data_IF_192227648430
#
_entry.id   IF_192227648430
#
_cell.length_a   1.000
_cell.length_b   1.000
_cell.length_c   1.000
_cell.angle_alpha   90.00
_cell.angle_beta   90.00
_cell.angle_gamma   90.00
#
_symmetry.space_group_name_H-M   'P 1'
#
loop_
_entity.id
_entity.type
_entity.pdbx_description
1 polymer ?
#
# COMPACT_ATOMS: atom_id res chain seq x y z
N UNK A 1 2.59 -18.30 -0.12
CA UNK A 1 2.02 -17.24 -0.93
C UNK A 1 1.32 -15.99 0.22
N UNK A 2 0.09 -16.38 0.34
CA UNK A 2 -0.96 -16.15 0.87
C UNK A 2 -0.31 -15.40 2.65
N UNK A 3 0.16 -16.05 3.31
CA UNK A 3 1.00 -15.08 4.36
C UNK A 3 1.43 -14.16 3.82
N UNK A 4 2.65 -14.01 2.85
CA UNK A 4 3.28 -12.83 2.39
C UNK A 4 2.46 -11.87 1.86
N UNK A 5 1.28 -12.26 1.41
CA UNK A 5 0.04 -11.02 1.14
C UNK A 5 -0.71 -10.21 1.99
N UNK A 6 -0.60 -10.80 3.11
CA UNK A 6 -1.15 -10.72 4.29
C UNK A 6 -0.49 -10.00 5.17
N UNK A 7 0.92 -10.07 5.31
CA UNK A 7 1.96 -9.36 5.72
C UNK A 7 2.16 -8.04 5.18
N UNK A 8 1.82 -7.91 3.80
CA UNK A 8 2.07 -6.90 3.19
C UNK A 8 0.95 -5.95 3.17
N UNK A 9 0.02 -6.18 3.44
CA UNK A 9 -1.27 -5.48 3.53
C UNK A 9 -1.40 -5.10 4.90
N UNK A 10 -1.06 -5.99 5.69
CA UNK A 10 -0.63 -5.28 7.42
C UNK A 10 0.13 -4.31 7.71
N UNK A 11 1.50 -4.59 6.83
CA UNK A 11 2.19 -3.38 7.03
C UNK A 11 1.84 -2.06 6.11
N UNK A 12 1.19 -2.09 5.15
CA UNK A 12 1.05 -1.42 4.55
C UNK A 12 -0.42 -0.08 5.38
N UNK A 13 -1.39 -1.29 5.80
CA UNK A 13 -1.97 -0.72 6.86
C UNK A 13 -1.25 0.43 8.09
N UNK A 14 -0.41 -0.61 8.86
CA UNK A 14 0.25 0.10 9.78
C UNK A 14 0.79 1.65 9.02
N UNK A 15 1.48 1.18 8.24
CA UNK A 15 2.10 2.79 7.56
C UNK A 15 1.42 3.95 7.30
N UNK A 16 -0.31 3.40 7.00
CA UNK A 16 -0.82 4.30 6.31
C UNK A 16 -1.90 5.18 7.51
N UNK A 17 -1.88 3.96 8.53
CA UNK A 17 -2.40 4.83 10.05
C UNK A 17 -1.28 5.37 10.53
N UNK A 18 -0.29 4.92 10.75
CA UNK A 18 1.05 6.15 11.01
C UNK A 18 1.06 7.33 10.16
N UNK A 19 1.19 7.29 9.08
CA UNK A 19 0.78 8.37 7.87
C UNK A 19 -0.16 9.34 8.40
N UNK A 20 -1.26 8.68 8.94
CA UNK A 20 -2.67 9.77 9.08
C UNK A 20 -2.48 10.56 10.36
N UNK A 21 -1.75 9.80 11.42
CA UNK A 21 -1.61 9.97 12.47
C UNK A 21 -0.24 11.17 12.73
N UNK A 22 0.41 11.27 11.79
CA UNK A 22 1.43 11.98 11.71
C UNK A 22 1.27 13.18 10.83
N UNK A 23 0.27 13.30 9.89
CA UNK A 23 -0.86 14.55 8.83
C UNK A 23 -1.33 15.12 10.13
N UNK A 24 -2.11 14.46 11.40
CA UNK A 24 -3.11 14.70 12.06
C UNK A 24 -1.99 16.01 13.46
N UNK A 25 -0.98 15.31 13.76
CA UNK A 25 -0.12 15.70 14.47
C UNK A 25 0.91 16.65 13.91
N UNK A 26 1.04 17.01 12.58
CA UNK A 26 1.84 17.86 11.95
C UNK A 26 1.07 19.03 11.45
N UNK A 27 -0.34 19.35 12.33
CA UNK A 27 -0.99 20.78 12.40
C UNK A 27 -0.67 20.95 14.07
N UNK A 28 0.49 20.11 15.04
CA UNK A 28 0.80 20.70 16.11
C UNK A 28 1.92 21.02 16.25
N UNK A 29 3.56 20.42 15.65
CA UNK A 29 4.24 20.98 15.82
C UNK A 29 5.39 19.89 14.87
N UNK A 30 5.07 18.79 14.84
CA UNK A 30 5.60 18.23 14.04
C UNK A 30 5.92 17.74 12.19
N UNK A 31 6.68 18.58 11.72
CA UNK A 31 6.74 18.73 10.49
C UNK A 31 5.85 17.36 9.48
N UNK A 32 5.22 18.01 8.55
CA UNK A 32 4.05 16.79 7.99
C UNK A 32 5.06 15.99 7.34
N UNK A 33 4.54 14.42 7.41
CA UNK A 33 4.84 13.26 6.38
C UNK A 33 4.63 13.59 4.75
N UNK A 34 3.65 14.73 4.38
CA UNK A 34 4.13 15.14 3.15
C UNK A 34 5.52 15.93 2.84
N UNK A 35 6.08 16.45 4.10
CA UNK A 35 7.08 17.69 3.32
C UNK A 35 8.19 16.61 3.60
N UNK A 36 8.50 15.42 4.50
CA UNK A 36 9.02 14.05 4.31
C UNK A 36 9.55 13.43 3.29
N UNK A 37 8.27 12.79 2.88
CA UNK A 37 8.01 11.54 2.16
C UNK A 37 7.14 11.97 0.88
N UNK A 38 6.40 12.63 0.76
CA UNK A 38 5.82 13.50 -0.46
C UNK A 38 5.12 12.38 -0.86
N UNK A 39 5.03 12.60 -2.60
CA UNK A 39 4.48 11.46 -3.70
C UNK A 39 4.78 9.91 -3.32
N UNK A 40 6.60 10.34 -2.87
CA UNK A 40 6.89 8.84 -2.92
C UNK A 40 6.58 7.75 -1.43
N UNK A 41 6.26 8.37 -0.61
CA UNK A 41 6.08 7.78 0.03
C UNK A 41 4.40 7.28 0.04
N UNK A 42 3.29 8.32 -0.22
CA UNK A 42 2.11 8.28 -0.70
C UNK A 42 2.38 6.68 -1.47
N UNK A 43 2.88 6.40 -2.61
CA UNK A 43 3.00 5.61 -3.80
C UNK A 43 3.29 4.51 -2.77
N UNK A 44 4.80 3.92 -2.15
CA UNK A 44 4.74 3.17 -1.32
C UNK A 44 3.75 2.60 -0.56
N UNK A 45 2.94 3.35 0.37
CA UNK A 45 2.26 3.07 1.45
C UNK A 45 1.19 2.23 -0.05
N UNK A 46 0.49 3.06 -0.62
CA UNK A 46 -0.58 2.90 -1.78
C UNK A 46 -0.42 1.16 -2.69
N UNK A 47 1.36 1.22 -2.86
CA UNK A 47 1.57 0.16 -3.47
C UNK A 47 1.61 -1.20 -2.52
N UNK A 48 1.96 -1.02 -1.02
CA UNK A 48 1.39 -2.67 -0.09
C UNK A 48 0.39 -2.87 -0.14
N UNK A 49 -0.63 -1.59 0.41
CA UNK A 49 -1.90 -1.94 0.40
C UNK A 49 -2.73 -3.25 -0.96
N UNK A 50 -2.23 -2.16 -2.06
CA UNK A 50 -2.91 -3.01 -3.37
C UNK A 50 -2.48 -3.93 -3.61
N UNK A 51 -0.95 -4.66 -3.03
CA UNK A 51 -0.54 -5.36 -3.66
C UNK A 51 -0.80 -6.38 -2.85
N UNK A 52 -0.74 -6.42 -1.63
CA UNK A 52 -1.32 -7.21 -0.49
C UNK A 52 -2.95 -7.71 -0.60
N UNK A 53 -3.48 -6.49 -0.91
CA UNK A 53 -5.20 -6.69 -1.27
C UNK A 53 -5.41 -7.67 -3.05
N UNK A 54 -4.96 -7.39 -3.47
CA UNK A 54 -4.97 -8.17 -4.86
C UNK A 54 -4.53 -9.18 -5.07
N UNK A 55 -3.19 -9.27 -4.24
CA UNK A 55 -2.56 -10.70 -3.92
C UNK A 55 -3.69 -11.94 -3.00
N UNK A 56 -4.02 -11.69 -2.40
CA UNK A 56 -5.11 -11.95 -0.87
C UNK A 56 -6.22 -12.10 -1.92
N UNK A 57 -6.84 -11.34 -2.76
CA UNK A 57 -8.27 -11.71 -3.49
C UNK A 57 -7.71 -12.54 -4.47
N UNK A 58 -6.95 -12.81 -5.42
CA UNK A 58 -6.65 -13.66 -6.30
C UNK A 58 -6.27 -15.11 -5.60
N UNK A 59 -5.65 -15.53 -4.71
CA UNK A 59 -5.34 -16.19 -4.12
C UNK A 59 -6.35 -16.90 -2.96
N UNK A 60 -7.13 -16.00 -2.87
CA UNK A 60 -8.74 -16.28 -2.02
C UNK A 60 -9.85 -16.97 -2.93
N UNK A 61 -9.64 -16.27 -4.56
CA UNK A 61 -10.92 -16.38 -5.77
C UNK A 61 -10.10 -17.61 -5.95
N UNK A 62 -9.24 -18.61 -5.91
CA UNK A 62 -8.66 -20.13 -6.22
C UNK A 62 -7.68 -19.89 -7.42
N UNK A 63 -7.10 -18.60 -7.56
CA UNK A 63 -5.97 -18.67 -8.71
C UNK A 63 -4.71 -19.41 -8.58
N UNK A 64 -4.46 -20.09 -9.65
CA UNK A 64 -3.44 -20.63 -9.65
C UNK A 64 -2.01 -19.38 -9.00
N UNK A 65 -0.83 -19.57 -8.39
CA UNK A 65 -0.12 -19.11 -7.50
C UNK A 65 1.32 -17.91 -8.35
N UNK A 66 1.04 -18.05 -9.27
CA UNK A 66 1.87 -16.96 -10.41
C UNK A 66 1.03 -16.05 -11.02
N UNK A 67 -0.15 -16.25 -10.98
CA UNK A 67 -1.54 -15.88 -11.21
C UNK A 67 -2.07 -14.57 -10.47
N UNK A 68 -1.95 -15.06 -8.80
CA UNK A 68 -1.91 -14.44 -7.90
C UNK A 68 -0.61 -13.29 -7.67
N UNK A 69 0.74 -13.62 -8.52
CA UNK A 69 1.65 -12.92 -8.00
C UNK A 69 1.64 -11.56 -9.09
N UNK A 70 1.11 -11.91 -10.23
CA UNK A 70 0.67 -10.79 -11.49
C UNK A 70 -0.15 -9.85 -10.86
N UNK A 71 -1.59 -10.58 -10.16
CA UNK A 71 -2.69 -9.66 -9.72
C UNK A 71 -2.17 -8.56 -8.69
N UNK A 72 -1.04 -8.92 -7.50
CA UNK A 72 -0.98 -8.48 -6.94
C UNK A 72 0.51 -7.75 -7.36
N UNK A 73 0.59 -7.28 -8.56
CA UNK A 73 2.09 -6.46 -9.03
C UNK A 73 1.16 -5.70 -10.06
N UNK A 74 0.35 -6.17 -10.50
CA UNK A 74 -0.39 -5.29 -11.63
C UNK A 74 -1.66 -3.89 -10.61
N UNK A 75 -2.17 -4.39 -9.63
CA UNK A 75 -2.92 -3.52 -8.42
C UNK A 75 -1.53 -2.55 -7.75
N UNK A 76 -0.70 -3.04 -7.37
CA UNK A 76 1.10 -2.38 -6.77
C UNK A 76 0.51 -1.29 -7.73
N UNK A 77 1.14 -1.44 -9.46
CA UNK A 77 1.29 -0.75 -10.20
C UNK A 77 0.44 0.22 -10.66
N UNK A 78 -0.78 -0.16 -10.73
CA UNK A 78 -2.48 1.01 -10.77
C UNK A 78 -2.33 1.70 -9.31
N UNK A 79 -1.97 1.31 -8.32
CA UNK A 79 -2.10 2.30 -7.20
C UNK A 79 -1.23 2.92 -7.52
N UNK A 80 0.43 2.92 -7.97
CA UNK A 80 1.47 3.91 -7.98
C UNK A 80 0.96 5.23 -8.71
N UNK A 81 0.67 4.30 -10.23
CA UNK A 81 0.30 5.22 -10.93
C UNK A 81 -1.07 6.39 -10.62
N UNK A 82 -2.29 5.24 -10.17
CA UNK A 82 -3.34 6.50 -9.67
C UNK A 82 -2.61 7.68 -8.43
N UNK A 83 -1.72 7.16 -7.49
CA UNK A 83 -1.32 8.37 -6.98
C UNK A 83 -0.93 9.15 -7.56
N UNK A 84 0.09 8.94 -8.44
CA UNK A 84 0.82 9.75 -9.37
C UNK A 84 -0.16 10.87 -10.05
N UNK A 85 -1.38 10.19 -10.10
CA UNK A 85 -2.25 11.62 -11.00
C UNK A 85 -3.19 12.26 -9.81
N UNK A 86 -3.39 12.31 -8.56
CA UNK A 86 -3.87 12.97 -7.90
C UNK A 86 -3.02 13.75 -7.20
#
# INVERSE_FOLDING_TARGET
MRAAYGVALVVGLIALITWVIAVAASRTDIGSPEQRFGLSGRRVVGALIAFGMGGLSAAYGGWPPWAAVIAAGTAAAAAIWYVGTV
#
